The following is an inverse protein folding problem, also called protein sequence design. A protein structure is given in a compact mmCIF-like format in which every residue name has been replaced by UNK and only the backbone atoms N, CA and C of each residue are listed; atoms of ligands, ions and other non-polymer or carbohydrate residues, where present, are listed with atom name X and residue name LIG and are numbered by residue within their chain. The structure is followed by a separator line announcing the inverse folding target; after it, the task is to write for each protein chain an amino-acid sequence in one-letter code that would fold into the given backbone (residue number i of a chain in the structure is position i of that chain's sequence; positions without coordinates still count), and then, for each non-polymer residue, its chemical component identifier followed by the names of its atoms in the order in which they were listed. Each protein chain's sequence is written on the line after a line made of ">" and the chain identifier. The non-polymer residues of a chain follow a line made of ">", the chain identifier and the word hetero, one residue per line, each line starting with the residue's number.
data_IF_408011056281
#
_entry.id   IF_408011056281
#
_cell.length_a   1.000
_cell.length_b   1.000
_cell.length_c   1.000
_cell.angle_alpha   90.00
_cell.angle_beta   90.00
_cell.angle_gamma   90.00
#
_symmetry.space_group_name_H-M   'P 1'
#
loop_
_entity.id
_entity.type
_entity.pdbx_description
1 polymer ?
#
# COMPACT_ATOMS: atom_id res chain seq x y z
N UNK A 1 -0.96 -5.60 -3.81
CA UNK A 1 0.23 -4.57 -3.54
C UNK A 1 -0.21 -3.50 -4.41
N UNK A 2 -0.97 -2.71 -3.79
CA UNK A 2 -0.95 -0.81 -4.58
C UNK A 2 -0.09 0.02 -4.07
N UNK A 3 0.36 0.73 -4.90
CA UNK A 3 1.41 2.06 -4.41
C UNK A 3 0.19 2.92 -4.66
N UNK A 4 0.30 3.98 -3.42
CA UNK A 4 -0.24 4.80 -3.63
C UNK A 4 -0.56 5.59 -5.35
N UNK A 5 -1.90 5.55 -5.33
CA UNK A 5 -1.91 5.34 -7.11
C UNK A 5 -1.81 6.93 -8.01
N UNK A 6 -1.84 8.14 -6.91
CA UNK A 6 -1.62 9.12 -7.69
C UNK A 6 -0.29 10.10 -7.52
N UNK A 7 0.57 9.62 -6.98
CA UNK A 7 2.21 9.68 -7.32
C UNK A 7 2.92 8.99 -9.14
N UNK A 8 1.90 7.46 -8.61
CA UNK A 8 2.51 6.89 -9.98
C UNK A 8 1.75 7.57 -10.91
N UNK A 9 0.61 8.39 -10.70
CA UNK A 9 -0.32 8.50 -12.21
C UNK A 9 0.12 10.18 -12.46
N UNK A 10 0.89 10.69 -11.44
CA UNK A 10 1.86 11.91 -12.28
C UNK A 10 2.83 11.70 -12.81
N UNK A 11 3.34 10.85 -12.82
CA UNK A 11 4.95 10.37 -13.48
C UNK A 11 4.32 10.00 -14.95
N UNK A 12 2.93 9.15 -14.71
CA UNK A 12 2.61 8.54 -16.49
C UNK A 12 2.29 9.93 -17.41
N UNK A 13 1.83 10.80 -16.56
CA UNK A 13 1.11 11.81 -17.26
C UNK A 13 2.22 12.81 -17.53
N UNK A 14 3.32 13.02 -17.16
CA UNK A 14 4.56 13.56 -17.58
C UNK A 14 5.13 13.11 -18.48
N UNK A 15 4.76 12.02 -18.70
CA UNK A 15 5.71 11.05 -20.24
C UNK A 15 5.28 11.18 -21.62
N UNK A 16 3.78 11.55 -21.76
CA UNK A 16 3.22 11.13 -23.09
C UNK A 16 2.15 12.84 -23.06
N UNK A 17 1.90 12.95 -24.27
CA UNK A 17 1.32 14.72 -24.49
C UNK A 17 0.70 15.91 -23.81
N UNK A 18 0.50 14.94 -22.43
CA UNK A 18 -0.02 16.44 -21.23
C UNK A 18 1.53 16.42 -20.44
N UNK A 19 2.52 16.41 -21.53
CA UNK A 19 3.80 16.96 -20.48
C UNK A 19 3.95 18.31 -20.33
N UNK A 20 3.34 19.19 -20.31
CA UNK A 20 3.24 20.63 -20.16
C UNK A 20 1.84 21.18 -19.61
N UNK A 21 0.79 20.12 -19.31
CA UNK A 21 -0.37 20.32 -18.69
C UNK A 21 -0.04 20.30 -17.19
N UNK A 22 -0.68 21.80 -16.71
CA UNK A 22 -0.80 22.09 -14.90
C UNK A 22 -1.51 20.76 -14.07
N UNK A 23 -1.02 20.75 -13.34
CA UNK A 23 -1.09 19.47 -12.36
C UNK A 23 -1.20 19.97 -11.09
N UNK A 24 -2.50 19.43 -10.20
CA UNK A 24 -2.15 19.73 -9.16
C UNK A 24 -2.74 18.83 -7.77
N UNK A 25 -1.96 18.21 -6.98
CA UNK A 25 -1.98 17.54 -5.89
C UNK A 25 -2.57 17.51 -4.60
N UNK A 26 -3.88 17.13 -3.75
CA UNK A 26 -4.22 17.75 -2.53
C UNK A 26 -4.06 16.33 -1.76
N UNK A 27 -3.12 16.85 -0.46
CA UNK A 27 -2.44 15.84 0.34
C UNK A 27 -2.60 16.43 1.77
N UNK A 28 -4.10 15.19 2.66
CA UNK A 28 -4.24 16.07 3.94
C UNK A 28 -3.05 15.87 4.81
N UNK A 29 -1.79 15.20 4.79
CA UNK A 29 -0.87 14.83 5.32
C UNK A 29 0.22 15.77 4.66
N UNK A 30 1.36 15.54 5.80
CA UNK A 30 2.86 16.95 5.24
C UNK A 30 3.80 15.60 4.73
N UNK A 31 4.60 16.63 3.78
CA UNK A 31 6.06 15.95 2.92
C UNK A 31 7.11 14.84 4.37
N UNK A 32 6.67 13.83 4.77
CA UNK A 32 7.74 13.68 5.84
C UNK A 32 9.47 12.89 5.51
N UNK A 33 10.30 14.18 4.24
CA UNK A 33 11.39 13.41 3.84
C UNK A 33 12.55 13.28 4.99
N UNK A 34 12.62 13.47 6.16
CA UNK A 34 13.13 13.47 7.42
C UNK A 34 13.06 12.65 8.33
N UNK A 35 11.82 11.88 8.54
CA UNK A 35 11.14 11.47 9.52
C UNK A 35 11.71 9.70 9.75
N UNK A 36 12.40 9.96 10.80
CA UNK A 36 12.91 8.65 10.98
C UNK A 36 11.86 7.39 11.50
N UNK A 37 11.00 7.97 11.53
CA UNK A 37 9.86 6.55 11.97
C UNK A 37 8.82 6.45 10.78
N UNK A 38 9.51 6.94 9.19
CA UNK A 38 8.95 6.65 8.17
C UNK A 38 10.04 6.51 7.57
N UNK A 39 11.32 6.55 7.10
CA UNK A 39 12.27 6.16 6.65
C UNK A 39 13.46 5.24 6.98
N UNK A 40 13.07 4.58 8.12
CA UNK A 40 14.12 3.95 8.59
C UNK A 40 13.33 2.50 9.27
N UNK A 41 14.07 1.20 8.01
CA UNK A 41 13.82 0.35 8.07
C UNK A 41 13.01 -0.86 9.67
N UNK A 42 14.16 -0.39 10.62
CA UNK A 42 13.75 -0.93 11.74
C UNK A 42 12.51 -0.72 12.56
N UNK A 43 12.33 0.77 12.44
CA UNK A 43 11.38 1.73 12.64
C UNK A 43 9.61 1.21 12.50
N UNK A 44 9.40 -0.12 11.36
CA UNK A 44 7.93 -0.38 10.87
C UNK A 44 7.34 -0.30 11.48
N UNK A 45 6.34 0.23 11.54
CA UNK A 45 4.87 0.01 12.54
C UNK A 45 5.08 1.03 13.53
N UNK A 46 5.85 1.54 14.16
CA UNK A 46 6.21 2.57 15.03
C UNK A 46 5.03 3.22 15.07
N UNK A 47 5.21 4.06 13.80
CA UNK A 47 4.32 5.36 13.70
C UNK A 47 3.14 4.53 13.59
N UNK A 48 2.33 3.74 13.71
CA UNK A 48 1.02 3.53 14.05
C UNK A 48 0.31 3.87 14.88
N UNK A 49 -0.76 4.82 14.66
CA UNK A 49 -1.14 5.76 16.09
C UNK A 49 -0.66 7.14 16.15
N UNK A 50 0.25 7.49 16.04
CA UNK A 50 0.68 8.51 15.28
C UNK A 50 0.10 9.81 14.50
N UNK A 51 -1.13 10.88 15.12
CA UNK A 51 -1.84 11.72 14.22
C UNK A 51 -1.37 12.45 13.56
N UNK A 52 0.06 12.71 13.30
CA UNK A 52 0.81 13.48 12.23
C UNK A 52 1.04 12.99 10.61
N UNK A 53 0.98 11.12 10.93
CA UNK A 53 1.29 10.24 9.87
C UNK A 53 0.30 9.28 10.14
N UNK A 54 -0.70 8.76 10.61
CA UNK A 54 -1.93 8.12 10.93
C UNK A 54 -3.22 8.55 10.87
N UNK A 55 -3.74 8.58 9.84
CA UNK A 55 -5.42 9.06 9.95
C UNK A 55 -6.07 8.11 11.31
N UNK A 56 -5.66 7.30 12.26
CA UNK A 56 -6.12 5.88 12.78
C UNK A 56 -7.54 6.34 12.89
N UNK A 57 -8.21 5.53 11.57
CA UNK A 57 -9.52 5.18 11.71
C UNK A 57 -9.91 3.99 12.31
N UNK A 58 -10.66 3.78 12.87
CA UNK A 58 -11.44 2.73 13.42
C UNK A 58 -12.53 2.33 13.48
N UNK A 59 -12.51 0.71 13.47
CA UNK A 59 -13.98 -0.11 13.27
C UNK A 59 -15.14 0.29 13.72
N UNK A 60 -16.18 0.10 13.18
CA UNK A 60 -17.76 0.33 14.34
C UNK A 60 -17.17 -0.97 15.46
N UNK A 61 -18.12 -0.96 16.16
CA UNK A 61 -18.01 -2.20 17.37
C UNK A 61 -18.02 -4.06 16.18
N UNK A 62 -17.46 -4.79 16.42
CA UNK A 62 -17.43 -5.90 15.71
C UNK A 62 -18.11 -6.96 16.25
N UNK A 63 -19.41 -7.36 16.34
CA UNK A 63 -20.03 -8.28 16.31
C UNK A 63 -19.13 -9.71 16.80
N UNK A 64 -18.42 -9.89 15.37
CA UNK A 64 -18.21 -10.94 15.60
C UNK A 64 -16.97 -11.06 16.50
N UNK A 65 -16.14 -10.09 16.50
CA UNK A 65 -14.99 -9.83 17.61
C UNK A 65 -15.81 -9.08 19.32
N UNK A 66 -16.96 -10.05 19.46
CA UNK A 66 -17.41 -9.30 20.94
C UNK A 66 -17.55 -7.91 21.43
N UNK A 67 -17.97 -7.13 20.07
CA UNK A 67 -17.83 -5.22 20.49
C UNK A 67 -16.76 -5.12 20.41
N UNK A 68 -15.50 -5.74 20.00
CA UNK A 68 -13.82 -5.04 20.07
C UNK A 68 -14.44 -3.82 18.78
N UNK A 69 -13.45 -2.87 18.70
CA UNK A 69 -12.93 -1.57 18.20
C UNK A 69 -11.97 -2.21 17.22
N UNK A 70 -11.85 -2.00 16.35
CA UNK A 70 -10.35 -2.13 15.90
C UNK A 70 -9.84 -1.72 15.05
N UNK A 71 -8.33 -0.76 15.09
CA UNK A 71 -7.92 0.25 14.50
C UNK A 71 -7.65 -0.11 13.40
N UNK A 72 -7.88 1.07 12.66
CA UNK A 72 -7.95 1.21 10.61
C UNK A 72 -6.32 1.50 10.75
N UNK A 73 -5.36 1.41 10.48
CA UNK A 73 -4.19 2.45 10.86
C UNK A 73 -4.08 2.96 8.86
N UNK A 74 -4.10 4.14 8.48
CA UNK A 74 -4.02 4.42 7.14
C UNK A 74 -2.62 5.29 7.00
N UNK A 75 -1.65 5.62 6.10
CA UNK A 75 -1.02 6.84 6.20
C UNK A 75 -1.53 8.24 5.57
N UNK A 76 -0.92 8.57 6.62
CA UNK A 76 -1.63 10.51 6.38
C UNK A 76 -0.22 11.47 6.09
N UNK A 77 0.26 11.05 4.99
CA UNK A 77 1.46 11.76 4.83
C UNK A 77 1.53 11.68 3.02
N UNK A 78 2.26 12.55 2.44
CA UNK A 78 2.71 12.61 0.54
C UNK A 78 3.17 11.14 0.63
N UNK A 79 2.70 10.66 -0.26
CA UNK A 79 2.84 8.75 -0.07
C UNK A 79 2.11 8.56 0.57
N UNK A 80 0.99 8.60 1.52
CA UNK A 80 0.67 8.08 2.19
C UNK A 80 0.25 6.68 2.73
N UNK A 81 0.00 5.39 2.63
CA UNK A 81 0.25 4.19 3.53
C UNK A 81 1.78 3.86 3.12
N UNK A 82 2.24 3.94 1.88
CA UNK A 82 3.25 3.72 1.90
C UNK A 82 5.30 3.95 2.54
N UNK A 83 4.39 5.14 3.29
CA UNK A 83 5.57 5.47 3.58
C UNK A 83 5.02 4.96 5.53
N UNK A 84 3.65 4.32 5.73
CA UNK A 84 3.56 3.73 7.15
C UNK A 84 3.37 2.03 7.02
N UNK A 85 3.99 1.81 5.95
CA UNK A 85 3.69 -0.10 5.60
C UNK A 85 4.91 -0.77 6.28
N UNK A 86 4.66 -1.85 6.11
CA UNK A 86 5.62 -3.10 6.53
C UNK A 86 6.69 -2.95 5.52
N UNK A 87 6.94 -2.57 4.57
CA UNK A 87 7.84 -2.82 3.48
C UNK A 87 8.05 -4.09 2.82
N UNK A 88 7.08 -4.88 3.12
CA UNK A 88 6.76 -6.37 2.41
C UNK A 88 6.34 -5.90 0.54
N UNK A 89 7.26 -6.47 0.19
CA UNK A 89 7.27 -6.43 -1.44
C UNK A 89 6.49 -7.95 -2.20
N UNK A 90 5.70 -8.24 -2.41
CA UNK A 90 4.98 -9.60 -2.99
C UNK A 90 4.09 -8.88 -4.12
N UNK A 91 3.05 -9.95 -5.04
CA UNK A 91 2.19 -9.35 -6.06
C UNK A 91 1.09 -10.24 -5.83
N UNK A 92 -0.22 -10.18 -6.42
CA UNK A 92 -0.87 -11.00 -5.95
C UNK A 92 -0.55 -12.30 -7.48
N UNK A 93 -1.38 -13.43 -7.34
CA UNK A 93 -0.79 -14.39 -8.28
C UNK A 93 -1.56 -13.80 -9.85
N UNK A 94 -1.47 -14.98 -10.48
CA UNK A 94 -2.09 -14.23 -11.84
C UNK A 94 -3.23 -14.67 -12.05
N UNK A 95 -3.90 -16.08 -11.34
CA UNK A 95 -5.38 -16.23 -11.37
C UNK A 95 -5.88 -14.99 -10.73
N UNK A 96 -5.70 -13.97 -9.77
CA UNK A 96 -6.29 -13.10 -9.02
C UNK A 96 -6.19 -11.47 -10.08
N UNK A 97 -5.39 -11.49 -10.92
CA UNK A 97 -5.68 -10.37 -11.45
C UNK A 97 -6.23 -10.90 -12.82
N UNK A 98 -6.12 -12.08 -13.53
CA UNK A 98 -6.82 -12.75 -14.75
C UNK A 98 -8.70 -12.93 -14.48
N UNK A 99 -8.38 -13.03 -12.78
CA UNK A 99 -10.30 -12.94 -12.11
C UNK A 99 -10.91 -11.65 -12.51
N UNK A 100 -10.01 -10.34 -12.64
CA UNK A 100 -10.53 -9.00 -12.66
C UNK A 100 -11.04 -8.54 -14.19
N UNK A 101 -10.51 -9.16 -15.16
CA UNK A 101 -10.65 -9.08 -16.19
C UNK A 101 -12.08 -9.99 -17.08
N UNK A 102 -12.49 -10.99 -15.80
CA UNK A 102 -13.26 -12.22 -16.21
C UNK A 102 -14.54 -11.38 -15.10
N UNK A 103 -14.43 -10.17 -14.49
CA UNK A 103 -15.15 -9.56 -14.22
C UNK A 103 -15.84 -8.20 -14.55
N UNK A 104 -14.97 -8.24 -15.69
CA UNK A 104 -15.05 -6.97 -16.30
C UNK A 104 -14.20 -5.88 -16.47
N UNK A 105 -13.30 -5.80 -15.61
CA UNK A 105 -11.71 -4.93 -15.92
C UNK A 105 -11.16 -5.15 -16.83
N UNK A 106 -11.49 -4.70 -18.57
CA UNK A 106 -10.86 -5.10 -19.65
C UNK A 106 -9.32 -4.65 -19.52
N UNK A 107 -8.44 -5.66 -19.87
CA UNK A 107 -7.26 -5.12 -19.63
C UNK A 107 -6.35 -5.35 -18.34
N UNK A 108 -7.27 -5.94 -17.69
CA UNK A 108 -6.52 -6.21 -16.23
C UNK A 108 -6.18 -7.01 -15.57
N UNK A 109 -5.83 -8.22 -16.63
CA UNK A 109 -5.42 -9.45 -16.76
C UNK A 109 -3.50 -9.57 -16.14
N UNK A 110 -3.28 -10.82 -15.99
CA UNK A 110 -2.22 -10.55 -15.53
C UNK A 110 -0.94 -10.54 -16.55
N UNK A 111 -1.15 -10.86 -17.58
CA UNK A 111 -0.30 -10.43 -18.61
C UNK A 111 -0.05 -9.44 -18.96
N UNK A 112 -1.36 -8.55 -19.16
CA UNK A 112 -1.65 -6.94 -19.18
C UNK A 112 -1.07 -5.89 -18.44
N UNK A 113 -0.55 -6.33 -17.03
CA UNK A 113 -0.06 -5.77 -16.11
C UNK A 113 0.94 -6.31 -15.72
N UNK A 114 1.43 -7.15 -15.90
CA UNK A 114 2.93 -7.66 -15.87
C UNK A 114 4.12 -6.72 -16.45
N UNK A 115 3.74 -5.70 -18.12
CA UNK A 115 4.82 -4.56 -17.93
C UNK A 115 4.26 -3.62 -17.08
N UNK A 116 3.49 -3.49 -16.05
CA UNK A 116 3.64 -2.21 -15.55
C UNK A 116 4.23 -2.46 -14.19
N UNK A 117 3.82 -4.07 -13.89
CA UNK A 117 4.57 -4.31 -12.37
C UNK A 117 6.44 -3.61 -12.87
N UNK A 118 6.38 -4.47 -14.07
CA UNK A 118 8.17 -4.66 -14.34
C UNK A 118 8.74 -2.88 -14.60
N UNK A 119 7.42 -2.10 -14.61
CA UNK A 119 8.36 -0.48 -15.23
C UNK A 119 7.99 0.27 -13.80
N UNK A 120 7.16 -0.47 -12.70
CA UNK A 120 7.41 0.15 -10.98
C UNK A 120 8.86 -0.21 -10.37
N UNK A 121 9.19 -1.57 -10.78
CA UNK A 121 10.87 -1.77 -9.49
C UNK A 121 11.76 -1.84 -9.88
N UNK A 122 12.67 -1.74 -9.79
CA UNK A 122 14.24 -2.37 -10.04
C UNK A 122 14.77 -2.94 -8.80
N UNK A 123 14.82 -4.20 -9.48
CA UNK A 123 14.86 -5.09 -8.65
C UNK A 123 16.22 -6.33 -8.85
N UNK A 124 16.87 -7.48 -8.47
CA UNK A 124 17.83 -8.80 -8.81
C UNK A 124 17.68 -9.62 -8.61
N UNK A 125 18.41 -11.13 -8.98
CA UNK A 125 18.15 -12.37 -8.17
C UNK A 125 18.73 -12.28 -7.11
N UNK A 126 18.47 -13.49 -6.10
CA UNK A 126 19.15 -13.54 -5.19
C UNK A 126 20.92 -13.79 -5.85
N UNK A 127 22.26 -13.90 -4.73
CA UNK A 127 23.23 -14.26 -5.03
C UNK A 127 23.61 -15.62 -3.71
N UNK A 128 24.09 -16.31 -4.12
CA UNK A 128 24.37 -17.40 -3.16
C UNK A 128 24.73 -17.41 -2.05
N UNK A 129 25.05 -16.43 -1.18
CA UNK A 129 25.69 -16.04 0.29
C UNK A 129 24.11 -15.84 0.51
N UNK A 130 23.22 -15.43 -0.48
CA UNK A 130 21.78 -14.90 0.09
C UNK A 130 20.52 -15.65 0.30
N UNK A 131 20.82 -17.12 -0.41
CA UNK A 131 19.70 -18.41 -0.48
C UNK A 131 19.27 -18.87 0.61
N UNK A 132 18.59 -18.56 1.08
CA UNK A 132 17.77 -19.45 2.34
C UNK A 132 17.81 -20.84 2.33
N UNK A 133 17.66 -21.54 2.70
CA UNK A 133 17.84 -22.98 2.81
C UNK A 133 16.60 -23.61 1.70
N UNK A 134 16.97 -24.42 0.84
CA UNK A 134 15.75 -25.42 -0.24
C UNK A 134 15.76 -24.28 -1.31
N UNK A 135 16.30 -22.99 -1.27
CA UNK A 135 16.08 -21.64 -2.54
C UNK A 135 16.88 -22.40 -3.53
N UNK A 136 16.31 -22.29 -4.68
CA UNK A 136 17.11 -22.67 -5.98
C UNK A 136 17.55 -21.61 -6.89
N UNK A 137 18.91 -21.11 -7.56
CA UNK A 137 19.40 -20.79 -8.38
C UNK A 137 18.04 -20.29 -9.12
N UNK A 138 17.78 -19.06 -9.78
CA UNK A 138 17.23 -18.67 -10.64
C UNK A 138 18.38 -17.39 -11.64
N UNK A 139 18.48 -18.04 -13.03
CA UNK A 139 19.42 -17.24 -13.68
C UNK A 139 18.24 -16.02 -14.23
N UNK A 140 19.80 -15.12 -13.99
CA UNK A 140 18.68 -13.26 -14.58
C UNK A 140 17.90 -13.83 -15.64
N UNK A 141 17.93 -14.20 -16.49
CA UNK A 141 16.89 -14.38 -17.85
C UNK A 141 15.54 -14.91 -17.28
N UNK A 142 15.40 -15.71 -16.26
CA UNK A 142 14.25 -15.92 -16.33
C UNK A 142 13.92 -14.83 -15.00
N UNK A 143 14.68 -14.62 -14.14
CA UNK A 143 14.36 -13.45 -13.29
C UNK A 143 13.43 -12.60 -13.74
N UNK A 144 13.60 -11.68 -14.89
CA UNK A 144 13.56 -10.72 -15.87
C UNK A 144 12.37 -10.74 -16.54
N UNK A 145 12.02 -12.12 -16.53
CA UNK A 145 10.41 -12.49 -17.29
C UNK A 145 9.93 -12.01 -16.64
N UNK A 146 9.69 -11.96 -15.45
CA UNK A 146 8.58 -11.00 -14.19
C UNK A 146 8.88 -9.99 -13.25
N UNK A 147 10.80 -9.44 -13.63
CA UNK A 147 10.77 -8.61 -12.78
C UNK A 147 11.45 -7.40 -13.14
N UNK A 148 11.30 -6.23 -12.77
CA UNK A 148 11.86 -5.03 -13.24
C UNK A 148 13.00 -4.62 -13.01
N UNK A 149 13.48 -3.97 -13.91
CA UNK A 149 14.97 -3.63 -13.91
C UNK A 149 15.91 -2.06 -13.72
N UNK A 150 14.65 -0.84 -13.79
CA UNK A 150 14.57 0.52 -13.86
C UNK A 150 13.12 1.29 -13.37
N UNK A 151 12.40 0.49 -12.84
CA UNK A 151 11.48 1.78 -11.73
C UNK A 151 11.89 2.37 -10.94
N UNK A 152 11.00 3.18 -10.40
CA UNK A 152 11.33 3.99 -9.23
C UNK A 152 11.03 3.42 -8.12
N UNK A 153 10.70 2.28 -7.77
CA UNK A 153 10.96 1.54 -6.65
C UNK A 153 11.60 0.60 -6.32
N UNK A 154 13.01 0.72 -5.98
CA UNK A 154 14.04 -0.28 -5.39
C UNK A 154 13.50 -1.51 -4.38
N UNK A 155 13.85 -2.10 -4.55
CA UNK A 155 13.54 -3.53 -3.64
C UNK A 155 14.67 -4.16 -3.34
N UNK A 156 14.43 -5.15 -1.84
CA UNK A 156 15.63 -5.22 -1.32
C UNK A 156 15.08 -6.22 -0.28
N UNK A 157 16.45 -7.59 -0.05
CA UNK A 157 16.24 -8.36 0.87
C UNK A 157 17.04 -7.46 2.69
N UNK A 158 16.50 -8.63 3.32
CA UNK A 158 16.97 -7.98 4.76
C UNK A 158 18.38 -7.95 4.30
N UNK A 159 19.22 -7.53 5.21
CA UNK A 159 20.83 -7.45 5.68
C UNK A 159 21.37 -8.45 6.76
N UNK A 160 20.39 -8.42 7.39
CA UNK A 160 20.80 -9.04 8.77
C UNK A 160 19.33 -10.01 8.99
N UNK A 161 19.06 -11.36 8.90
CA UNK A 161 18.36 -12.44 9.30
C UNK A 161 18.29 -13.35 10.65
N UNK A 162 17.48 -13.36 11.39
CA UNK A 162 17.70 -13.92 12.53
C UNK A 162 18.13 -15.17 12.46
N UNK A 163 18.49 -15.93 13.35
CA UNK A 163 18.68 -17.35 13.39
C UNK A 163 17.55 -18.36 13.38
N UNK A 164 16.14 -17.82 13.71
CA UNK A 164 15.10 -18.61 13.11
C UNK A 164 14.37 -18.94 12.06
N UNK A 165 15.28 -17.91 11.03
CA UNK A 165 14.59 -17.97 10.04
C UNK A 165 14.45 -18.92 9.00
N UNK A 166 16.25 -19.69 9.32
CA UNK A 166 16.16 -20.84 8.46
C UNK A 166 15.56 -22.37 9.23
N UNK A 167 15.58 -22.14 10.54
CA UNK A 167 14.37 -23.16 10.62
C UNK A 167 12.62 -23.13 10.40
N UNK A 168 12.62 -21.50 10.73
CA UNK A 168 11.18 -21.57 9.96
C UNK A 168 10.97 -22.18 8.74
N UNK A 169 11.94 -21.51 7.58
CA UNK A 169 12.34 -21.97 6.18
C UNK A 169 12.18 -23.38 5.80
N UNK A 170 12.89 -24.32 6.58
CA UNK A 170 12.94 -25.73 6.79
C UNK A 170 12.54 -26.29 7.04
N UNK A 171 11.08 -25.71 8.27
CA UNK A 171 9.96 -26.19 8.94
C UNK A 171 9.07 -26.17 7.80
N UNK A 172 8.44 -25.01 6.92
CA UNK A 172 7.63 -25.07 5.71
C UNK A 172 7.70 -26.02 4.71
N UNK A 173 9.39 -26.27 4.43
CA UNK A 173 9.72 -27.00 3.43
C UNK A 173 9.32 -28.60 3.75
N UNK A 174 9.53 -28.57 4.61
CA UNK A 174 8.73 -29.96 5.10
C UNK A 174 7.58 -30.33 4.94
N UNK A 175 6.64 -29.24 5.12
CA UNK A 175 5.16 -28.71 5.14
C UNK A 175 4.95 -29.15 3.65
N UNK A 176 5.53 -29.11 2.76
CA UNK A 176 5.28 -28.69 1.67
C UNK A 176 5.37 -27.71 0.79
N UNK A 177 5.61 -26.97 1.31
CA UNK A 177 5.44 -24.86 1.28
C UNK A 177 6.73 -24.84 0.93
N UNK A 178 6.94 -24.79 -0.13
CA UNK A 178 8.60 -24.40 -0.89
C UNK A 178 9.03 -22.87 -0.74
N UNK A 179 10.42 -22.99 -0.62
CA UNK A 179 11.13 -22.04 -0.70
C UNK A 179 10.66 -21.22 -1.94
N UNK A 180 10.68 -19.68 -1.31
CA UNK A 180 10.56 -18.64 -3.19
C UNK A 180 11.30 -18.21 -3.20
N UNK A 181 12.38 -18.15 -4.27
CA UNK A 181 13.47 -17.59 -4.41
C UNK A 181 14.17 -16.03 -5.21
N UNK A 182 12.94 -15.75 -4.41
CA UNK A 182 12.85 -13.84 -4.59
C UNK A 182 12.42 -13.07 -3.28
N UNK A 183 13.37 -11.49 -3.17
CA UNK A 183 13.43 -10.55 -4.04
C UNK A 183 15.03 -9.59 -3.37
N UNK A 184 16.01 -9.25 -4.25
CA UNK A 184 16.42 -8.07 -4.25
C UNK A 184 17.21 -7.29 -4.03
N UNK A 185 17.74 -5.65 -3.80
CA UNK A 185 19.01 -5.07 -2.93
C UNK A 185 19.23 -3.58 -3.69
N UNK A 186 19.05 -3.23 -2.22
CA UNK A 186 19.46 -1.64 -2.31
C UNK A 186 18.97 -1.21 -0.68
N UNK A 187 20.33 -0.74 0.18
CA UNK A 187 20.27 -0.92 1.48
C UNK A 187 19.97 0.49 1.80
N UNK A 188 19.33 -0.14 3.53
CA UNK A 188 19.72 1.11 4.42
C UNK A 188 18.38 2.31 4.25
N UNK A 189 17.45 2.02 3.67
CA UNK A 189 16.30 3.07 3.67
C UNK A 189 14.91 2.88 3.24
N UNK A 190 13.73 3.31 3.72
CA UNK A 190 12.51 2.67 2.78
C UNK A 190 12.64 3.06 1.07
N UNK A 191 12.07 2.40 0.58
CA UNK A 191 11.41 3.08 -1.12
C UNK A 191 9.90 3.44 -1.01
N UNK A 192 9.41 4.48 -0.84
CA UNK A 192 8.67 4.74 -0.83
C UNK A 192 7.49 5.93 -1.89
N UNK A 193 6.32 5.69 -2.10
CA UNK A 193 6.23 6.61 -3.38
C UNK A 193 6.20 8.01 -3.37
N UNK A 194 6.29 8.74 -2.30
CA UNK A 194 7.08 10.47 -2.04
C UNK A 194 8.48 10.52 -2.49
N UNK A 195 9.52 9.34 -1.83
CA UNK A 195 10.68 9.76 -2.25
C UNK A 195 11.51 9.30 -3.48
N UNK A 196 9.87 8.85 -4.32
CA UNK A 196 10.55 8.11 -5.45
C UNK A 196 9.99 9.23 -6.53
N UNK A 197 8.51 8.54 -6.59
CA UNK A 197 8.02 9.24 -7.91
C UNK A 197 7.58 10.60 -7.80
N UNK A 198 7.64 11.26 -6.48
CA UNK A 198 7.42 12.81 -6.44
C UNK A 198 8.94 13.30 -6.37
N UNK A 199 9.97 12.88 -5.78
CA UNK A 199 11.45 13.19 -5.87
C UNK A 199 11.72 13.44 -7.47
N UNK A 200 10.92 12.56 -7.98
CA UNK A 200 11.64 12.35 -9.21
C UNK A 200 10.74 13.52 -10.28
N UNK A 201 9.74 13.88 -9.80
CA UNK A 201 9.24 15.22 -10.60
C UNK A 201 8.57 16.22 -9.90
N UNK A 202 9.78 16.60 -8.43
CA UNK A 202 9.49 17.64 -7.40
C UNK A 202 9.42 19.01 -8.36
N UNK A 203 10.65 18.95 -9.09
CA UNK A 203 11.00 20.05 -9.62
C UNK A 203 10.31 21.00 -10.91
N UNK A 204 9.68 19.81 -11.39
CA UNK A 204 8.48 20.40 -12.76
C UNK A 204 7.60 21.43 -12.23
N UNK A 205 7.76 22.42 -13.10
CA UNK A 205 7.16 23.87 -12.96
C UNK A 205 5.51 23.65 -13.39
N UNK A 206 5.32 22.21 -14.27
CA UNK A 206 3.63 22.41 -14.53
C UNK A 206 2.80 21.44 -13.20
N UNK A 207 3.93 20.69 -12.09
CA UNK A 207 3.20 20.05 -10.73
C UNK A 207 3.18 21.30 -9.63
N UNK A 208 2.04 20.99 -8.92
CA UNK A 208 1.79 21.97 -7.13
C UNK A 208 1.17 20.81 -6.49
N UNK A 209 1.84 20.76 -5.41
CA UNK A 209 1.59 19.72 -4.24
C UNK A 209 1.20 20.74 -3.12
N UNK A 210 -0.45 20.49 -2.86
CA UNK A 210 -0.88 21.08 -1.59
C UNK A 210 -0.63 20.18 -0.73
N UNK A 211 -0.02 20.43 0.28
CA UNK A 211 0.39 19.29 1.71
C UNK A 211 -0.98 20.35 2.63
N UNK A 212 -0.99 19.58 3.82
CA UNK A 212 -1.91 19.70 4.61
C UNK A 212 -3.08 20.52 4.50
N UNK A 213 -3.70 20.03 3.03
CA UNK A 213 -4.87 20.13 2.69
C UNK A 213 -5.89 19.44 2.30
N UNK A 214 -6.37 18.90 3.21
CA UNK A 214 -7.92 18.13 2.39
C UNK A 214 -9.01 18.11 1.72
N UNK A 215 -9.04 17.58 0.88
CA UNK A 215 -10.16 17.51 0.05
C UNK A 215 -11.52 17.07 0.89
N UNK A 216 -12.54 18.04 0.60
CA UNK A 216 -14.01 18.03 1.57
C UNK A 216 -15.08 17.68 0.38
N UNK A 217 -14.52 17.80 -0.72
CA UNK A 217 -16.41 17.65 -1.40
C UNK A 217 -15.83 17.57 -2.94
N UNK A 218 -16.04 17.04 -3.80
CA UNK A 218 -16.09 17.22 -5.56
C UNK A 218 -17.41 18.30 -5.65
N UNK A 219 -17.27 19.05 -6.65
CA UNK A 219 -18.08 19.87 -7.07
C UNK A 219 -17.86 20.05 -8.69
N UNK A 220 -19.72 19.69 -9.28
CA UNK A 220 -19.80 19.26 -10.66
C UNK A 220 -20.43 20.47 -11.43
N UNK A 221 -20.12 20.74 -12.73
CA UNK A 221 -20.74 21.67 -13.41
C UNK A 221 -22.13 21.45 -14.11
N UNK A 222 -22.64 22.28 -14.12
CA UNK A 222 -23.94 21.52 -14.63
C UNK A 222 -24.18 21.46 -16.13
N UNK A 223 -23.76 20.41 -16.85
CA UNK A 223 -23.92 19.99 -18.08
C UNK A 223 -25.16 19.14 -18.35
N UNK A 224 -26.41 20.06 -18.26
CA UNK A 224 -27.50 19.67 -18.69
C UNK A 224 -27.93 19.65 -20.07
N UNK A 225 -26.91 19.85 -21.29
CA UNK A 225 -27.58 19.43 -22.22
C UNK A 225 -26.51 17.74 -22.50
N UNK A 226 -25.47 17.33 -22.38
CA UNK A 226 -24.79 16.70 -22.17
C UNK A 226 -25.63 15.20 -21.31
N UNK A 227 -26.41 15.30 -20.33
CA UNK A 227 -26.85 14.85 -19.03
C UNK A 227 -25.90 14.33 -18.14
N UNK A 228 -24.41 14.17 -18.29
CA UNK A 228 -23.32 14.16 -17.66
C UNK A 228 -23.01 15.22 -16.40
N UNK A 229 -22.52 14.72 -15.22
CA UNK A 229 -21.65 15.08 -14.57
C UNK A 229 -20.98 15.42 -14.77
N UNK A 230 -20.37 16.83 -14.24
CA UNK A 230 -18.55 17.08 -15.25
C UNK A 230 -17.80 17.28 -13.89
N UNK A 231 -17.07 16.62 -13.43
CA UNK A 231 -16.36 17.12 -11.97
C UNK A 231 -15.29 18.30 -12.46
N UNK A 232 -15.62 19.66 -11.78
CA UNK A 232 -15.09 21.01 -12.05
C UNK A 232 -13.96 21.63 -11.15
N UNK A 233 -14.36 21.29 -9.46
CA UNK A 233 -13.26 21.70 -8.68
C UNK A 233 -13.78 20.65 -7.94
N UNK A 234 -12.82 21.02 -6.25
CA UNK A 234 -12.83 20.68 -5.46
C UNK A 234 -12.45 20.91 -3.81
N UNK A 235 -13.49 21.22 -3.49
CA UNK A 235 -13.29 21.89 -2.30
C UNK A 235 -12.56 21.34 -0.71
N UNK A 236 -11.60 22.25 -0.41
CA UNK A 236 -10.66 22.04 0.52
C UNK A 236 -10.09 22.88 1.40
N UNK A 237 -9.74 22.50 2.75
CA UNK A 237 -9.92 22.86 3.99
C UNK A 237 -8.25 22.51 4.64
N UNK A 238 -7.73 24.03 5.08
CA UNK A 238 -6.29 23.49 5.70
C UNK A 238 -6.23 22.38 6.76
N UNK A 239 -5.26 21.46 6.74
CA UNK A 239 -5.45 20.65 8.30
C UNK A 239 -4.94 21.21 9.32
N UNK A 240 -5.34 21.15 10.32
CA UNK A 240 -4.78 21.93 11.75
C UNK A 240 -4.80 23.07 11.68
N UNK A 241 -6.02 24.16 10.82
CA UNK A 241 -5.80 25.36 10.72
C UNK A 241 -7.00 25.95 10.71
N UNK A 242 -8.05 26.54 11.53
CA UNK A 242 -9.31 26.72 11.70
C UNK A 242 -9.62 27.83 10.58
N UNK A 243 -10.34 27.62 10.05
CA UNK A 243 -11.24 28.79 8.84
C UNK A 243 -10.56 28.78 8.11
N UNK A 244 -9.27 28.17 7.29
CA UNK A 244 -8.86 28.15 6.03
C UNK A 244 -9.06 27.17 5.08
N UNK A 245 -9.88 27.50 4.23
CA UNK A 245 -10.73 26.73 3.16
C UNK A 245 -10.44 27.71 2.06
N UNK A 246 -10.49 26.57 0.64
CA UNK A 246 -10.64 26.88 -0.59
C UNK A 246 -11.33 26.04 -1.80
N UNK A 247 -11.24 26.25 -2.75
CA UNK A 247 -11.96 25.48 -4.05
C UNK A 247 -10.31 25.53 -4.97
N UNK A 248 -10.15 24.26 -5.89
CA UNK A 248 -8.92 24.10 -6.45
C UNK A 248 -10.14 23.74 -7.79
N UNK A 249 -9.33 24.48 -8.96
CA UNK A 249 -9.98 23.99 -9.95
C UNK A 249 -9.81 23.19 -11.23
N UNK A 250 -10.73 22.02 -11.56
CA UNK A 250 -9.77 21.08 -12.54
C UNK A 250 -10.53 21.53 -14.24
N UNK A 251 -9.67 21.57 -15.52
CA UNK A 251 -9.97 22.06 -16.25
C UNK A 251 -10.11 20.77 -17.29
N UNK A 252 -9.89 19.26 -16.69
CA UNK A 252 -9.76 18.14 -17.29
C UNK A 252 -10.19 17.10 -16.50
N UNK A 253 -9.73 16.39 -15.31
CA UNK A 253 -10.28 15.40 -14.69
C UNK A 253 -9.96 15.64 -13.45
N UNK A 254 -10.59 15.27 -12.11
CA UNK A 254 -10.35 15.20 -10.69
C UNK A 254 -10.13 13.59 -10.70
N UNK A 255 -9.05 13.11 -10.55
CA UNK A 255 -8.34 11.57 -10.18
C UNK A 255 -8.59 11.06 -8.52
N UNK A 256 -9.44 10.89 -7.89
CA UNK A 256 -9.51 9.86 -6.78
C UNK A 256 -8.49 9.01 -6.59
N UNK A 257 -7.77 9.20 -5.92
CA UNK A 257 -6.58 8.40 -5.09
C UNK A 257 -6.35 8.34 -3.48
N UNK A 258 -7.79 8.96 -2.63
CA UNK A 258 -7.96 8.99 -0.94
C UNK A 258 -7.99 7.86 -0.27
N UNK A 259 -7.69 6.36 -1.77
CA UNK A 259 -7.38 5.06 -0.79
C UNK A 259 -8.94 4.48 -0.49
N UNK A 260 -9.06 3.26 0.00
CA UNK A 260 -10.08 2.32 0.11
C UNK A 260 -11.27 2.88 0.99
N UNK A 261 -10.61 4.10 1.67
CA UNK A 261 -11.61 4.50 3.21
C UNK A 261 -12.44 5.70 2.63
N UNK A 262 -11.33 6.51 2.19
CA UNK A 262 -11.43 7.93 1.90
C UNK A 262 -11.82 8.30 0.47
N UNK A 263 -11.49 7.55 -0.40
CA UNK A 263 -12.67 7.71 -1.87
C UNK A 263 -14.02 7.55 -1.76
N UNK A 264 -14.54 6.30 -1.11
CA UNK A 264 -16.15 6.20 -1.02
C UNK A 264 -16.48 7.56 -0.18
N UNK A 265 -16.12 7.64 0.84
CA UNK A 265 -16.21 8.58 1.96
C UNK A 265 -16.31 10.39 1.08
N UNK A 266 -15.56 10.65 0.10
CA UNK A 266 -15.57 11.81 -0.59
C UNK A 266 -16.21 11.81 -1.70
N UNK A 267 -16.68 10.55 -2.34
CA UNK A 267 -18.17 10.38 -3.43
C UNK A 267 -19.29 10.72 -3.18
N UNK A 268 -19.27 10.16 -1.42
CA UNK A 268 -20.60 10.54 -0.54
C UNK A 268 -20.50 11.88 -0.38
N UNK A 269 -19.73 12.22 0.10
CA UNK A 269 -19.80 13.52 0.30
C UNK A 269 -19.91 14.63 -0.57
N UNK A 270 -19.65 14.17 -1.95
CA UNK A 270 -20.20 14.88 -3.33
C UNK A 270 -21.43 14.30 -4.16
N UNK A 271 -22.21 13.70 -3.47
CA UNK A 271 -23.88 13.44 -3.54
C UNK A 271 -23.70 11.77 -4.81
N UNK A 272 -22.70 11.21 -4.50
CA UNK A 272 -22.42 9.86 -5.32
C UNK A 272 -22.29 9.07 -4.30
N UNK A 273 -23.39 8.37 -4.34
CA UNK A 273 -23.40 6.75 -3.40
C UNK A 273 -25.40 6.66 -3.09
N UNK A 274 -25.12 5.88 -1.98
CA UNK A 274 -26.58 5.21 -1.88
C UNK A 274 -27.61 6.41 -1.34
N UNK A 275 -28.80 6.65 -2.37
CA UNK A 275 -29.60 7.87 -2.09
C UNK A 275 -30.21 7.59 -0.48
N UNK A 276 -30.22 6.85 -0.32
CA UNK A 276 -30.88 6.68 1.82
C UNK A 276 -29.79 7.27 2.16
N UNK A 277 -28.29 6.56 2.50
CA UNK A 277 -27.71 6.78 2.89
C UNK A 277 -27.03 8.41 2.92
N UNK A 278 -27.21 8.81 1.95
CA UNK A 278 -26.65 10.41 1.59
C UNK A 278 -28.21 11.05 1.52
N UNK A 279 -29.22 10.97 1.84
CA UNK A 279 -30.95 11.11 2.63
C UNK A 279 -30.77 11.79 4.07
N UNK A 280 -30.16 10.71 4.87
CA UNK A 280 -29.77 10.20 6.27
C UNK A 280 -29.09 11.70 6.93
N UNK A 281 -27.77 11.90 5.70
CA UNK A 281 -27.26 13.07 6.13
C UNK A 281 -27.55 14.18 5.70
N UNK A 282 -29.00 14.63 4.96
CA UNK A 282 -28.66 15.90 4.71
C UNK A 282 -28.22 16.32 3.13
N UNK A 283 -27.79 14.95 2.51
CA UNK A 283 -26.66 15.37 0.87
C UNK A 283 -27.18 15.13 -0.25
N UNK A 284 -27.91 15.93 -1.03
CA UNK A 284 -28.54 15.83 -2.67
C UNK A 284 -27.83 14.70 -3.02
N UNK A 285 -28.39 13.43 -3.33
CA UNK A 285 -27.80 12.47 -3.77
C UNK A 285 -28.26 13.35 -5.35
N UNK A 286 -26.90 13.08 -6.46
CA UNK A 286 -26.27 13.45 -7.54
C UNK A 286 -26.55 12.14 -8.57
N UNK A 287 -25.96 11.18 -7.92
CA UNK A 287 -25.83 9.80 -8.13
C UNK A 287 -26.41 8.94 -7.52
N UNK A 288 -27.20 8.12 -7.59
CA UNK A 288 -27.26 6.45 -6.92
C UNK A 288 -26.88 5.49 -7.23
N UNK A 289 -25.58 5.51 -6.66
CA UNK A 289 -24.89 3.98 -6.96
C UNK A 289 -24.59 3.41 -5.67
N UNK A 290 -25.30 2.68 -5.28
CA UNK A 290 -24.81 2.23 -3.89
C UNK A 290 -24.10 0.95 -3.45
N UNK A 291 -23.02 0.70 -4.71
CA UNK A 291 -21.97 0.51 -4.47
C UNK A 291 -20.67 1.04 -3.99
N UNK A 292 -20.89 2.22 -4.06
CA UNK A 292 -19.85 2.97 -3.12
C UNK A 292 -19.61 3.17 -1.72
N UNK A 293 -18.78 2.56 -1.00
CA UNK A 293 -18.53 2.47 0.06
C UNK A 293 -18.37 1.17 0.64
N UNK A 294 -19.47 0.18 -0.23
CA UNK A 294 -19.86 -1.02 0.00
C UNK A 294 -18.65 -2.14 -0.34
N UNK A 295 -18.38 -3.10 -0.25
CA UNK A 295 -17.85 -4.68 -0.95
C UNK A 295 -16.47 -4.38 -0.49
N UNK A 296 -16.30 -3.76 1.06
CA UNK A 296 -14.56 -3.32 1.67
C UNK A 296 -14.44 -5.08 1.73
N UNK A 297 -13.02 -5.08 1.46
CA UNK A 297 -12.37 -6.35 1.73
C UNK A 297 -11.01 -6.43 1.99
N UNK A 298 -10.64 -6.68 3.45
CA UNK A 298 -9.67 -6.95 4.14
C UNK A 298 -9.08 -7.94 4.56
N UNK A 299 -7.51 -8.26 4.58
CA UNK A 299 -6.82 -9.46 5.24
C UNK A 299 -6.89 -9.50 6.78
N UNK A 300 -8.12 -10.44 7.36
CA UNK A 300 -7.76 -10.28 9.08
C UNK A 300 -6.35 -10.74 8.99
N UNK A 301 -5.90 -10.04 10.41
CA UNK A 301 -4.66 -10.05 11.04
C UNK A 301 -4.73 -11.21 12.10
N UNK A 302 -3.98 -12.39 12.72
CA UNK A 302 -4.06 -12.95 14.20
C UNK A 302 -2.58 -13.27 14.40
N UNK A 303 -2.20 -11.91 15.50
CA UNK A 303 -0.99 -12.21 15.99
C UNK A 303 -0.92 -13.46 16.86
N UNK A 304 0.27 -14.06 16.65
CA UNK A 304 0.94 -15.44 17.97
C UNK A 304 2.01 -14.87 18.05
N UNK A 305 2.69 -15.02 19.20
CA UNK A 305 3.94 -14.99 20.10
C UNK A 305 4.16 -16.29 20.67
N UNK A 306 5.75 -15.98 20.55
CA UNK A 306 6.28 -17.67 21.01
C UNK A 306 7.37 -17.02 21.61
N UNK A 307 7.47 -17.75 23.12
CA UNK A 307 8.50 -17.59 23.87
C UNK A 307 10.06 -18.44 22.88
N UNK A 308 11.01 -17.65 22.87
CA UNK A 308 12.45 -18.50 22.01
C UNK A 308 13.26 -19.15 23.45
N UNK A 309 14.59 -20.12 22.95
CA UNK A 309 15.60 -20.39 23.54
C UNK A 309 16.35 -19.05 23.62
N UNK A 310 17.10 -19.07 24.93
CA UNK A 310 18.34 -17.66 25.10
C UNK A 310 19.04 -17.56 24.38
N UNK A 311 19.78 -18.96 23.49
CA UNK A 311 20.56 -18.84 22.43
C UNK A 311 20.24 -18.11 21.29
N UNK A 312 18.46 -17.85 21.05
CA UNK A 312 17.85 -17.46 19.67
C UNK A 312 18.24 -16.07 19.93
N UNK A 313 18.92 -15.51 18.46
CA UNK A 313 19.21 -14.08 18.72
C UNK A 313 17.76 -13.54 18.27
N UNK A 314 16.99 -12.23 18.67
CA UNK A 314 15.74 -11.41 18.17
C UNK A 314 16.37 -9.93 18.09
N UNK A 315 15.85 -9.36 17.66
CA UNK A 315 15.79 -7.91 17.46
C UNK A 315 15.05 -7.32 18.80
N UNK A 316 14.59 -7.86 20.05
CA UNK A 316 14.53 -7.78 20.91
C UNK A 316 15.80 -7.39 21.89
N UNK A 317 16.83 -7.96 21.23
CA UNK A 317 18.09 -7.28 21.72
C UNK A 317 18.47 -5.70 21.49
N UNK A 318 17.81 -4.77 20.68
CA UNK A 318 17.60 -3.32 20.54
C UNK A 318 17.03 -3.42 21.34
N UNK A 319 15.46 -3.52 22.13
CA UNK A 319 15.23 -3.06 22.99
C UNK A 319 15.47 -3.63 24.60
N UNK A 320 16.34 -4.51 24.44
CA UNK A 320 16.67 -5.31 25.67
C UNK A 320 18.32 -4.67 26.43
N UNK A 321 19.05 -4.34 25.53
CA UNK A 321 20.45 -4.05 25.53
C UNK A 321 20.78 -2.46 24.97
N UNK A 322 20.77 -1.50 25.76
CA UNK A 322 20.67 0.17 25.41
C UNK A 322 21.68 0.16 24.71
N UNK A 323 23.12 -0.65 25.25
CA UNK A 323 24.04 -0.21 24.52
C UNK A 323 24.53 -0.60 23.32
N UNK A 324 24.25 -2.01 23.42
CA UNK A 324 23.93 -2.30 21.55
C UNK A 324 23.04 -1.92 20.67
N UNK A 325 22.00 -0.96 21.20
CA UNK A 325 21.02 -0.43 20.51
C UNK A 325 22.17 0.57 19.74
N UNK A 326 22.31 1.69 21.02
CA UNK A 326 23.15 2.34 20.57
C UNK A 326 24.22 2.10 19.34
N UNK A 327 24.91 1.31 19.90
CA UNK A 327 26.07 0.80 18.43
C UNK A 327 25.46 0.85 17.15
N UNK A 328 23.68 0.10 16.94
CA UNK A 328 23.26 -0.41 15.97
C UNK A 328 22.53 1.24 14.93
N UNK A 329 22.55 2.07 16.28
CA UNK A 329 21.99 3.57 15.73
C UNK A 329 23.19 4.16 14.74
N UNK A 330 24.07 4.14 15.73
CA UNK A 330 25.43 4.85 15.58
C UNK A 330 26.05 3.99 14.01
N UNK A 331 26.14 2.70 13.90
CA UNK A 331 26.65 2.00 13.19
C UNK A 331 25.15 2.76 11.44
N UNK A 332 23.81 2.54 11.33
CA UNK A 332 23.41 2.86 10.71
C UNK A 332 23.51 4.54 10.35
N UNK A 333 23.49 5.39 11.22
CA UNK A 333 23.80 6.98 10.84
C UNK A 333 25.36 6.84 10.23
N UNK A 334 26.16 6.17 9.97
CA UNK A 334 27.42 5.77 9.35
C UNK A 334 27.61 5.04 8.28
N UNK A 335 26.65 4.09 8.21
CA UNK A 335 26.93 3.64 6.46
C UNK A 335 25.57 2.86 6.23
N UNK A 336 24.05 3.37 7.00
CA UNK A 336 23.09 2.70 6.15
C UNK A 336 22.96 1.34 6.79
N UNK A 337 23.56 0.68 7.30
CA UNK A 337 23.71 -0.87 7.20
C UNK A 337 23.30 -1.05 9.25
N UNK A 338 23.49 -2.63 9.31
CA UNK A 338 23.14 -2.97 10.72
C UNK A 338 21.61 -2.88 10.99
N UNK A 339 21.29 -3.52 12.51
CA UNK A 339 19.63 -4.01 12.32
C UNK A 339 18.89 -2.93 11.74
N UNK A 340 19.17 -1.47 12.20
CA UNK A 340 18.02 -0.29 11.93
C UNK A 340 18.03 -0.51 10.46
N UNK A 341 18.54 -1.04 8.94
CA UNK A 341 18.89 -1.13 8.12
C UNK A 341 17.71 -2.28 7.31
N UNK A 342 17.04 -3.04 8.41
CA UNK A 342 16.43 -4.56 7.92
C UNK A 342 14.86 -4.29 8.57
N UNK A 343 13.86 -5.13 8.11
CA UNK A 343 12.33 -5.24 8.40
C UNK A 343 11.83 -6.98 8.64
N UNK A 344 11.71 -6.97 9.69
CA UNK A 344 11.85 -8.67 10.32
C UNK A 344 10.92 -9.37 9.72
N UNK A 345 10.48 -9.53 8.73
CA UNK A 345 9.62 -10.34 8.19
C UNK A 345 10.14 -11.75 7.29
N UNK A 346 9.36 -12.51 7.35
CA UNK A 346 9.26 -14.16 6.85
C UNK A 346 8.19 -14.24 6.75
N UNK A 347 8.15 -14.63 5.81
CA UNK A 347 5.57 -15.06 4.72
C UNK A 347 6.28 -16.49 4.34
N UNK A 348 4.96 -17.12 4.44
CA UNK A 348 4.86 -18.30 4.04
C UNK A 348 3.05 -17.99 3.62
N UNK A 349 3.03 -18.93 2.40
CA UNK A 349 1.40 -19.05 1.54
C UNK A 349 0.86 -19.64 1.68
N UNK A 350 -0.28 -20.12 2.20
CA UNK A 350 -1.05 -21.39 2.52
C UNK A 350 -1.93 -21.36 2.30
N UNK A 351 -2.34 -22.62 1.18
CA UNK A 351 -3.51 -22.34 0.82
C UNK A 351 -4.83 -22.66 1.48
N UNK A 352 -5.79 -22.06 1.43
CA UNK A 352 -6.97 -21.79 2.63
C UNK A 352 -7.34 -23.11 3.14
N UNK A 353 -7.32 -24.33 2.24
CA UNK A 353 -7.58 -25.83 2.40
C UNK A 353 -7.13 -26.37 3.68
N UNK A 354 -5.60 -25.75 4.18
CA UNK A 354 -5.16 -26.17 5.15
C UNK A 354 -5.52 -25.49 6.46
N UNK A 355 -6.49 -24.40 6.47
CA UNK A 355 -7.06 -23.97 7.52
C UNK A 355 -8.23 -24.41 7.94
N UNK A 356 -9.13 -24.27 6.36
CA UNK A 356 -10.44 -24.31 7.09
C UNK A 356 -11.14 -25.62 6.47
N UNK A 357 -12.60 -25.99 6.46
CA UNK A 357 -12.97 -27.04 6.61
C UNK A 357 -13.31 -27.13 4.91
N UNK A 358 -13.21 -28.75 4.61
CA UNK A 358 -13.59 -28.83 3.20
C UNK A 358 -15.28 -27.95 3.37
N UNK A 359 -15.72 -28.49 3.88
CA UNK A 359 -17.49 -28.21 3.33
C UNK A 359 -17.23 -26.61 3.44
N UNK A 360 -16.82 -25.93 4.36
CA UNK A 360 -16.41 -24.27 4.26
C UNK A 360 -15.46 -23.81 2.76
N UNK A 361 -15.08 -24.40 2.29
CA UNK A 361 -13.94 -24.33 1.14
C UNK A 361 -15.39 -24.54 -0.29
N UNK A 362 -15.83 -25.50 0.16
CA UNK A 362 -16.92 -25.85 -1.27
C UNK A 362 -17.73 -24.81 -0.68
N UNK A 363 -17.98 -24.11 -0.25
CA UNK A 363 -19.50 -23.18 0.17
C UNK A 363 -18.47 -22.02 -0.60
N UNK A 364 -17.38 -21.57 -0.03
CA UNK A 364 -16.86 -20.24 -0.35
C UNK A 364 -16.32 -20.26 -1.98
N UNK A 365 -16.18 -21.63 -2.92
CA UNK A 365 -16.10 -21.64 -3.85
C UNK A 365 -17.35 -21.51 -4.68
N UNK A 366 -18.51 -22.05 -4.38
CA UNK A 366 -19.66 -21.55 -4.94
C UNK A 366 -20.10 -20.50 -5.06
N UNK A 367 -19.80 -19.95 -3.95
CA UNK A 367 -20.28 -18.42 -3.61
C UNK A 367 -19.42 -17.60 -4.82
N UNK A 368 -18.20 -17.94 -4.69
CA UNK A 368 -17.03 -17.02 -5.77
C UNK A 368 -17.42 -17.39 -7.34
N UNK A 369 -17.96 -18.59 -7.46
CA UNK A 369 -18.59 -19.01 -8.82
C UNK A 369 -19.69 -18.03 -8.94
N UNK A 370 -20.81 -18.27 -8.21
CA UNK A 370 -21.92 -17.25 -8.38
C UNK A 370 -21.30 -15.60 -8.73
N UNK A 371 -20.36 -15.11 -7.94
CA UNK A 371 -20.33 -13.63 -8.42
C UNK A 371 -19.87 -13.85 -9.93
N UNK A 372 -18.96 -14.65 -10.10
CA UNK A 372 -18.09 -14.60 -11.70
C UNK A 372 -19.59 -14.77 -13.01
N UNK A 373 -20.55 -15.31 -12.05
CA UNK A 373 -21.80 -15.81 -13.53
C UNK A 373 -22.63 -15.11 -13.50
N UNK A 374 -22.64 -13.83 -12.33
CA UNK A 374 -23.96 -12.67 -12.16
C UNK A 374 -23.53 -11.56 -12.87
#
# INVERSE_FOLDING_TARGET
>A
MFLPVALVVLQALGTQALAFAPRGVIEAGIYQINEPLVNTPELYGESIGNPDLDWRFLTVPQAALNGHVVTQPRGKMLGGSSGLNFMVWDRGSAKEYDAWEQLGAEGWSWQSLLPYFKKTESSRPQTPEEYFPGATEVSEDTYYLYHGKQGPIQTSFNVIYSNITDPYVETFNNLGILTNSDPSEDVGKRSYSANTYYNMSADRPNLTVFVGTQATKINFADDSASGCLQASSVDVVAVNTTGISGTVYARKEVILSAGAYQTPQLLELSGIGDKSILAGFGIKSLIDLPGVGENLQDHSLLVQVYEVLNTTFTYDILRNNATYNAEQEALYAATGTGLYASAQLAFAFTAMKSIVSDALLLSLQEQAQALLSA
#
